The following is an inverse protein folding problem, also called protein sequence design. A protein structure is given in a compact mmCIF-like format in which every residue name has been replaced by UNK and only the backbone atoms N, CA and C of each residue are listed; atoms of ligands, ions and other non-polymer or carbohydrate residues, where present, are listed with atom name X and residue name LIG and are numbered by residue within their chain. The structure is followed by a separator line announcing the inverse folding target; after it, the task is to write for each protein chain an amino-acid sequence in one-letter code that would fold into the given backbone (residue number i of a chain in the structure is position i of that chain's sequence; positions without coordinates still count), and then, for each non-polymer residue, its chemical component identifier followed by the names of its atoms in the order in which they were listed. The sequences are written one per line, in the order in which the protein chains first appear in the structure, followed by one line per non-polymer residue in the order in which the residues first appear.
data_IF_505536125559
#
_entry.id   IF_505536125559
#
_cell.length_a   1.000
_cell.length_b   1.000
_cell.length_c   1.000
_cell.angle_alpha   90.00
_cell.angle_beta   90.00
_cell.angle_gamma   90.00
#
_symmetry.space_group_name_H-M   'P 1'
#
loop_
_entity.id
_entity.type
_entity.pdbx_description
1 polymer ?
#
# COMPACT_ATOMS: atom_id res chain seq x y z
N UNK A 1 -62.05 -59.04 73.11
CA UNK A 1 -63.25 -60.04 73.21
C UNK A 1 -62.96 -61.10 74.17
N UNK A 2 -61.70 -61.66 74.31
CA UNK A 2 -61.37 -63.04 75.31
C UNK A 2 -61.64 -62.49 77.17
N UNK A 3 -61.21 -61.27 77.73
CA UNK A 3 -61.43 -61.11 78.69
C UNK A 3 -63.05 -61.03 79.03
N UNK A 4 -63.76 -60.30 78.70
CA UNK A 4 -64.83 -59.96 78.70
C UNK A 4 -66.15 -61.31 78.79
N UNK A 5 -65.68 -62.61 77.79
CA UNK A 5 -66.23 -63.55 77.64
C UNK A 5 -65.88 -64.35 78.93
N UNK A 6 -64.70 -64.85 79.22
CA UNK A 6 -64.09 -65.42 80.73
C UNK A 6 -64.86 -64.53 82.02
N UNK A 7 -65.62 -63.14 82.09
CA UNK A 7 -66.52 -62.73 83.02
C UNK A 7 -67.86 -63.26 83.24
N UNK A 8 -68.36 -62.83 81.65
CA UNK A 8 -69.69 -64.05 81.74
C UNK A 8 -69.40 -65.13 81.90
N UNK A 9 -69.11 -65.97 81.31
CA UNK A 9 -68.77 -67.36 82.11
C UNK A 9 -68.77 -67.54 83.79
N UNK A 10 -68.22 -66.92 84.60
CA UNK A 10 -68.17 -67.10 86.17
C UNK A 10 -69.39 -66.31 86.30
N UNK A 11 -69.93 -65.53 86.17
CA UNK A 11 -71.15 -64.91 86.35
C UNK A 11 -72.23 -66.06 86.28
N UNK A 12 -72.21 -66.61 85.56
CA UNK A 12 -73.14 -67.74 85.08
C UNK A 12 -73.33 -69.15 86.16
N UNK A 13 -71.73 -69.10 86.20
CA UNK A 13 -71.48 -70.27 87.40
C UNK A 13 -71.84 -69.86 88.67
N UNK A 14 -71.69 -68.75 88.79
CA UNK A 14 -72.11 -68.38 90.72
C UNK A 14 -73.34 -68.33 90.55
N UNK A 15 -74.49 -67.86 89.81
CA UNK A 15 -75.59 -67.81 89.76
C UNK A 15 -76.26 -69.31 89.94
N UNK A 16 -75.77 -70.68 89.06
CA UNK A 16 -76.30 -71.81 89.53
C UNK A 16 -76.08 -72.21 90.89
N UNK A 17 -74.64 -71.91 91.11
CA UNK A 17 -74.88 -72.34 92.77
C UNK A 17 -75.39 -71.62 93.90
N UNK A 18 -75.92 -70.82 93.64
CA UNK A 18 -77.15 -69.87 94.65
C UNK A 18 -78.31 -70.25 94.64
N UNK A 19 -78.70 -71.03 93.18
CA UNK A 19 -80.09 -71.31 93.52
C UNK A 19 -80.09 -72.72 94.18
N UNK A 20 -78.96 -73.20 93.62
CA UNK A 20 -78.81 -74.43 94.31
C UNK A 20 -78.81 -74.69 95.78
N UNK A 21 -78.47 -73.77 96.17
CA UNK A 21 -78.51 -73.50 98.21
C UNK A 21 -79.65 -73.11 98.23
N UNK A 22 -80.42 -72.33 97.68
CA UNK A 22 -81.82 -71.74 97.96
C UNK A 22 -82.82 -72.60 97.95
N UNK A 23 -82.81 -73.77 97.23
CA UNK A 23 -83.68 -74.99 97.01
C UNK A 23 -83.32 -76.34 98.39
N UNK A 24 -82.43 -75.86 98.92
CA UNK A 24 -81.81 -76.81 100.06
C UNK A 24 -82.57 -76.21 101.68
N UNK A 25 -82.26 -74.77 101.30
CA UNK A 25 -82.76 -74.26 102.56
C UNK A 25 -84.39 -74.42 102.48
N UNK A 26 -85.54 -74.85 102.17
CA UNK A 26 -87.01 -74.97 101.82
C UNK A 26 -87.56 -76.46 102.48
N UNK A 27 -86.72 -77.27 102.89
CA UNK A 27 -87.33 -78.48 103.68
C UNK A 27 -87.12 -78.54 104.80
N UNK A 28 -86.65 -77.85 105.47
CA UNK A 28 -86.76 -77.11 106.65
C UNK A 28 -87.44 -76.15 108.08
N UNK A 29 -88.52 -76.81 108.57
CA UNK A 29 -89.23 -75.15 109.42
C UNK A 29 -90.70 -75.08 108.81
N UNK A 30 -92.06 -75.24 108.64
CA UNK A 30 -92.83 -74.70 109.13
C UNK A 30 -92.69 -73.72 110.29
N UNK A 31 -92.99 -72.61 109.69
CA UNK A 31 -93.05 -71.27 111.10
C UNK A 31 -93.73 -70.15 110.21
N UNK A 32 -94.57 -69.12 111.25
CA UNK A 32 -95.47 -68.50 110.52
C UNK A 32 -95.64 -67.22 109.82
N UNK A 33 -95.80 -67.05 108.68
CA UNK A 33 -96.55 -66.60 107.52
C UNK A 33 -96.54 -64.65 107.98
N UNK A 34 -95.64 -63.83 108.73
CA UNK A 34 -95.73 -62.74 108.28
C UNK A 34 -94.47 -61.88 108.15
N UNK A 35 -93.50 -62.26 108.04
CA UNK A 35 -92.25 -62.30 107.32
C UNK A 35 -91.85 -62.17 106.22
N UNK A 36 -92.41 -63.09 105.38
CA UNK A 36 -92.36 -63.34 104.04
C UNK A 36 -92.53 -62.21 102.90
N UNK A 37 -93.41 -61.51 103.11
CA UNK A 37 -94.12 -60.13 102.38
C UNK A 37 -93.05 -59.14 102.40
N UNK A 38 -91.67 -59.06 103.33
CA UNK A 38 -90.77 -58.14 103.69
C UNK A 38 -89.54 -58.27 102.41
N UNK A 39 -88.74 -59.40 102.68
CA UNK A 39 -88.07 -60.15 101.66
C UNK A 39 -88.38 -60.10 100.18
N UNK A 40 -89.30 -60.34 99.82
CA UNK A 40 -89.91 -60.30 98.50
C UNK A 40 -90.06 -58.94 97.82
N UNK A 41 -90.68 -58.00 99.06
CA UNK A 41 -90.70 -56.89 98.44
C UNK A 41 -88.95 -56.00 98.22
N UNK A 42 -88.28 -56.14 99.44
CA UNK A 42 -86.98 -56.35 99.08
C UNK A 42 -86.48 -56.49 98.29
N UNK A 43 -86.38 -58.19 97.51
CA UNK A 43 -86.13 -58.66 96.06
C UNK A 43 -86.50 -57.77 95.32
N UNK A 44 -88.09 -57.43 94.88
CA UNK A 44 -88.92 -56.86 93.99
C UNK A 44 -87.89 -55.28 93.57
N UNK A 45 -87.27 -54.22 94.87
CA UNK A 45 -86.71 -52.77 94.70
C UNK A 45 -85.41 -53.57 94.27
N UNK A 46 -84.64 -54.47 94.59
CA UNK A 46 -83.21 -54.69 94.46
C UNK A 46 -82.87 -55.08 92.75
N UNK A 47 -84.55 -56.10 91.88
CA UNK A 47 -84.35 -56.58 91.07
C UNK A 47 -84.56 -55.22 90.09
N UNK A 48 -85.53 -53.99 90.33
CA UNK A 48 -85.75 -52.41 89.86
C UNK A 48 -84.96 -52.13 89.81
N UNK A 49 -83.46 -51.96 90.41
CA UNK A 49 -82.39 -51.05 90.53
C UNK A 49 -81.36 -51.66 89.63
N UNK A 50 -81.43 -53.22 89.79
CA UNK A 50 -80.82 -53.91 88.91
C UNK A 50 -80.87 -53.85 87.22
N UNK A 51 -81.59 -53.36 86.93
CA UNK A 51 -82.95 -53.34 85.89
C UNK A 51 -82.43 -52.01 85.36
N UNK A 52 -82.53 -50.91 86.34
CA UNK A 52 -82.02 -49.48 86.09
C UNK A 52 -80.96 -49.84 85.52
N UNK A 53 -79.96 -50.24 86.51
CA UNK A 53 -78.28 -50.55 86.03
C UNK A 53 -77.78 -51.16 84.87
N UNK A 54 -79.02 -52.21 84.17
CA UNK A 54 -78.71 -52.78 82.97
C UNK A 54 -79.19 -51.77 82.27
N UNK A 55 -79.92 -50.82 82.38
CA UNK A 55 -80.23 -49.83 80.93
C UNK A 55 -79.85 -48.83 81.13
N UNK A 56 -78.59 -48.54 81.90
CA UNK A 56 -77.75 -47.73 82.04
C UNK A 56 -76.28 -47.79 81.83
N UNK A 57 -76.06 -48.93 81.75
CA UNK A 57 -74.49 -50.20 81.20
C UNK A 57 -74.70 -50.19 79.61
N UNK A 58 -76.52 -50.27 79.30
CA UNK A 58 -76.77 -50.79 77.74
C UNK A 58 -76.41 -49.54 76.97
N UNK A 59 -76.85 -48.29 77.65
CA UNK A 59 -76.61 -47.47 76.71
C UNK A 59 -74.89 -46.83 76.92
N UNK A 60 -74.19 -46.77 78.12
CA UNK A 60 -73.05 -46.63 78.22
C UNK A 60 -72.16 -47.90 77.20
N UNK A 61 -72.65 -48.89 77.00
CA UNK A 61 -72.32 -49.86 75.84
C UNK A 61 -72.27 -49.02 74.51
N UNK A 62 -73.45 -48.65 74.29
CA UNK A 62 -73.60 -48.46 73.01
C UNK A 62 -73.03 -46.40 72.73
N UNK A 63 -72.80 -46.13 73.46
CA UNK A 63 -72.11 -44.88 73.62
C UNK A 63 -70.17 -45.29 73.32
N UNK A 64 -69.72 -46.22 73.74
CA UNK A 64 -68.47 -47.13 74.33
C UNK A 64 -68.50 -47.76 72.56
N UNK A 65 -69.56 -48.13 71.95
CA UNK A 65 -69.52 -48.71 70.61
C UNK A 65 -69.36 -47.75 69.08
N UNK A 66 -70.36 -46.34 69.54
CA UNK A 66 -70.12 -45.38 68.72
C UNK A 66 -69.13 -43.96 69.00
N UNK A 67 -67.88 -43.95 70.05
CA UNK A 67 -67.04 -43.67 70.52
C UNK A 67 -65.59 -45.02 69.58
N UNK A 68 -66.06 -45.88 69.67
CA UNK A 68 -65.37 -46.81 69.17
C UNK A 68 -65.02 -47.16 67.82
N UNK A 69 -66.31 -46.73 67.20
CA UNK A 69 -66.45 -46.45 66.07
C UNK A 69 -65.79 -44.92 65.12
N UNK A 70 -65.92 -43.85 66.01
CA UNK A 70 -65.29 -42.69 65.80
C UNK A 70 -63.49 -42.46 65.64
N UNK A 71 -63.20 -43.32 66.48
CA UNK A 71 -62.04 -43.77 66.82
C UNK A 71 -61.42 -44.65 65.76
N UNK A 72 -61.87 -45.86 65.12
CA UNK A 72 -61.47 -46.51 64.00
C UNK A 72 -61.63 -45.87 63.02
N UNK A 73 -62.55 -44.64 62.75
CA UNK A 73 -62.42 -43.95 61.32
C UNK A 73 -61.19 -42.83 61.52
N UNK A 74 -60.74 -42.10 62.68
CA UNK A 74 -59.76 -41.27 62.83
C UNK A 74 -58.27 -41.92 62.59
N UNK A 75 -58.84 -43.40 62.79
CA UNK A 75 -57.36 -44.23 62.40
C UNK A 75 -56.93 -44.69 60.95
N UNK A 76 -58.13 -44.91 60.66
CA UNK A 76 -58.07 -44.78 58.81
C UNK A 76 -57.81 -43.55 58.22
N UNK A 77 -58.25 -42.00 58.59
CA UNK A 77 -57.86 -40.89 58.13
C UNK A 77 -56.31 -40.99 58.60
N UNK A 78 -55.77 -40.99 60.17
CA UNK A 78 -54.48 -40.94 60.12
C UNK A 78 -53.97 -41.49 59.19
N UNK A 79 -53.79 -43.03 58.66
CA UNK A 79 -53.42 -43.85 57.79
C UNK A 79 -53.00 -43.49 56.66
N UNK A 80 -54.52 -42.22 56.23
CA UNK A 80 -54.49 -42.06 54.82
C UNK A 80 -53.62 -40.82 54.59
N UNK A 81 -53.73 -39.93 55.87
CA UNK A 81 -53.07 -38.73 55.75
C UNK A 81 -51.87 -38.91 55.78
N UNK A 82 -51.19 -39.67 56.59
CA UNK A 82 -49.86 -40.78 56.75
C UNK A 82 -49.39 -40.86 55.51
N UNK A 83 -49.89 -41.71 54.64
CA UNK A 83 -49.45 -42.34 53.23
C UNK A 83 -49.69 -41.40 52.19
N UNK A 84 -50.54 -40.16 52.10
CA UNK A 84 -50.64 -38.62 51.50
C UNK A 84 -49.03 -37.97 52.07
N UNK A 85 -49.37 -37.55 52.95
CA UNK A 85 -48.20 -36.71 53.35
C UNK A 85 -46.66 -37.57 52.63
N UNK A 86 -46.91 -39.04 53.09
CA UNK A 86 -45.49 -39.56 52.33
C UNK A 86 -45.51 -39.73 50.94
N UNK A 87 -46.51 -39.67 50.10
CA UNK A 87 -46.40 -39.60 48.73
C UNK A 87 -46.28 -38.28 48.39
N UNK A 88 -46.82 -37.01 49.25
CA UNK A 88 -46.28 -35.82 48.47
C UNK A 88 -44.67 -35.23 49.14
N UNK A 89 -44.38 -36.21 50.20
CA UNK A 89 -42.63 -35.83 50.41
C UNK A 89 -42.02 -36.49 49.34
N UNK A 90 -42.63 -37.52 48.82
CA UNK A 90 -42.08 -38.37 47.43
C UNK A 90 -41.69 -37.42 46.22
N UNK A 91 -42.95 -36.73 45.99
CA UNK A 91 -43.10 -35.75 44.68
C UNK A 91 -42.04 -35.18 44.96
N UNK A 92 -42.52 -34.08 45.94
CA UNK A 92 -41.76 -32.88 46.22
C UNK A 92 -39.67 -32.89 46.40
N UNK A 93 -39.54 -34.48 46.89
CA UNK A 93 -37.93 -34.63 46.75
C UNK A 93 -37.63 -35.23 45.31
N UNK A 94 -38.75 -35.36 44.64
CA UNK A 94 -38.10 -35.66 43.11
C UNK A 94 -38.47 -34.22 42.13
N UNK A 95 -39.07 -33.34 42.48
CA UNK A 95 -39.28 -32.59 42.01
C UNK A 95 -37.87 -30.88 42.84
N UNK A 96 -37.33 -31.17 44.14
CA UNK A 96 -35.88 -30.70 44.02
C UNK A 96 -35.36 -30.98 43.32
N UNK A 97 -35.13 -32.29 43.19
CA UNK A 97 -34.06 -33.38 42.46
C UNK A 97 -33.81 -32.48 40.44
N UNK A 98 -35.15 -32.74 39.91
CA UNK A 98 -34.91 -32.34 39.20
C UNK A 98 -34.55 -30.59 38.94
N UNK A 99 -35.18 -29.91 40.03
CA UNK A 99 -35.10 -28.85 39.59
C UNK A 99 -33.72 -28.21 40.05
N UNK A 100 -32.39 -29.02 40.65
CA UNK A 100 -31.47 -28.72 40.79
C UNK A 100 -30.61 -29.60 39.37
N UNK A 101 -31.06 -30.71 38.80
CA UNK A 101 -30.48 -30.88 37.99
C UNK A 101 -30.63 -29.98 36.35
N UNK A 102 -31.90 -29.09 36.85
CA UNK A 102 -31.85 -28.32 35.27
C UNK A 102 -31.37 -26.61 35.55
N UNK A 103 -30.92 -26.51 37.20
CA UNK A 103 -30.38 -25.62 37.46
C UNK A 103 -28.71 -25.77 37.17
N UNK A 104 -28.45 -26.74 36.98
CA UNK A 104 -27.37 -27.02 36.61
C UNK A 104 -26.74 -27.55 35.43
N UNK A 105 -27.73 -27.84 34.59
CA UNK A 105 -27.93 -28.19 33.07
C UNK A 105 -27.68 -25.69 32.68
N UNK A 106 -28.78 -25.63 32.98
CA UNK A 106 -28.49 -24.34 32.87
C UNK A 106 -27.09 -23.26 33.01
N UNK A 107 -26.63 -23.40 34.14
CA UNK A 107 -25.35 -22.66 34.57
C UNK A 107 -24.14 -23.18 33.50
N UNK A 108 -24.45 -24.74 32.74
CA UNK A 108 -23.44 -25.35 31.83
C UNK A 108 -23.50 -24.25 30.28
N UNK A 109 -25.14 -23.87 30.03
CA UNK A 109 -25.35 -23.46 29.18
C UNK A 109 -25.39 -22.19 28.92
N UNK A 110 -25.34 -21.40 30.11
CA UNK A 110 -24.71 -20.01 29.99
C UNK A 110 -22.87 -20.13 29.96
N UNK A 111 -22.28 -20.85 30.58
CA UNK A 111 -21.32 -20.78 30.99
C UNK A 111 -20.76 -20.98 29.06
N UNK A 112 -21.42 -21.64 28.31
CA UNK A 112 -21.46 -21.77 27.01
C UNK A 112 -21.53 -21.13 25.91
N UNK A 113 -22.38 -20.24 26.50
CA UNK A 113 -22.84 -18.78 25.79
C UNK A 113 -22.16 -17.86 26.04
N UNK A 114 -21.75 -17.58 27.34
CA UNK A 114 -20.62 -16.67 27.65
C UNK A 114 -18.81 -16.84 26.84
N UNK A 115 -19.04 -18.28 27.00
CA UNK A 115 -17.73 -18.76 25.95
C UNK A 115 -17.65 -18.51 24.33
N UNK A 116 -19.30 -18.77 23.51
CA UNK A 116 -19.32 -18.21 22.26
C UNK A 116 -19.15 -16.63 22.44
N UNK A 117 -19.77 -16.30 23.12
CA UNK A 117 -19.69 -14.37 22.77
C UNK A 117 -18.18 -14.07 23.13
N UNK A 118 -17.76 -14.52 23.75
CA UNK A 118 -16.45 -14.10 23.79
C UNK A 118 -15.45 -14.38 22.68
N UNK A 119 -15.88 -15.49 21.84
CA UNK A 119 -14.96 -16.47 20.63
C UNK A 119 -15.49 -15.29 19.42
N UNK A 120 -16.92 -15.07 19.92
CA UNK A 120 -17.27 -14.49 18.35
C UNK A 120 -17.01 -13.07 18.47
N UNK A 121 -16.44 -12.35 19.47
CA UNK A 121 -16.26 -10.98 19.71
C UNK A 121 -14.78 -10.81 18.40
N UNK A 122 -13.70 -12.05 19.32
CA UNK A 122 -12.68 -12.19 19.18
C UNK A 122 -12.46 -12.24 17.95
N UNK A 123 -13.43 -12.94 17.08
CA UNK A 123 -13.26 -13.45 15.55
C UNK A 123 -13.88 -11.97 14.55
N UNK A 124 -14.80 -11.03 14.93
CA UNK A 124 -15.08 -9.70 15.03
C UNK A 124 -13.74 -9.17 15.21
N UNK A 125 -13.09 -9.14 15.86
CA UNK A 125 -12.00 -8.13 16.31
C UNK A 125 -10.93 -8.26 14.99
N UNK A 126 -10.52 -9.65 14.99
CA UNK A 126 -9.76 -10.64 13.88
C UNK A 126 -10.36 -9.48 12.39
N UNK A 127 -11.52 -10.04 12.19
CA UNK A 127 -11.94 -9.18 11.10
C UNK A 127 -11.66 -7.98 10.85
N UNK A 128 -12.01 -7.54 11.66
CA UNK A 128 -11.90 -5.74 11.04
C UNK A 128 -10.58 -5.55 11.25
N UNK A 129 -8.97 -6.55 11.88
CA UNK A 129 -7.63 -5.92 11.58
C UNK A 129 -7.35 -6.96 10.04
N UNK A 130 -8.34 -7.54 9.74
CA UNK A 130 -7.84 -8.35 8.85
C UNK A 130 -8.16 -7.58 7.39
N UNK A 131 -9.24 -6.56 7.59
CA UNK A 131 -10.14 -5.53 6.22
C UNK A 131 -9.36 -4.31 5.96
N UNK A 132 -8.80 -4.38 7.63
CA UNK A 132 -8.11 -2.91 7.46
C UNK A 132 -6.36 -3.20 6.51
N UNK A 133 -6.02 -4.80 6.80
CA UNK A 133 -4.54 -5.55 6.18
C UNK A 133 -5.06 -5.57 5.08
N UNK A 134 -6.53 -5.64 4.48
CA UNK A 134 -6.80 -5.51 2.82
C UNK A 134 -6.41 -4.50 2.88
N UNK A 135 -7.07 -3.30 3.28
CA UNK A 135 -7.12 -2.25 2.47
C UNK A 135 -5.87 -1.30 2.23
N UNK A 136 -5.08 -1.80 2.97
CA UNK A 136 -3.62 -1.25 3.36
C UNK A 136 -3.29 -2.08 1.96
N UNK A 137 -3.10 -3.25 1.74
CA UNK A 137 -2.28 -4.00 0.73
C UNK A 137 -3.05 -3.94 -0.52
N UNK A 138 -4.01 -3.27 -0.39
CA UNK A 138 -5.33 -3.09 -1.90
C UNK A 138 -4.05 -1.53 -2.82
N UNK A 139 -4.04 -1.17 -1.61
CA UNK A 139 -3.44 0.82 -1.67
C UNK A 139 -2.03 0.18 -2.59
N UNK A 140 -1.08 -0.33 -1.32
CA UNK A 140 0.48 -0.84 -2.38
C UNK A 140 0.40 -1.46 -3.31
N UNK A 141 -0.41 -2.38 -3.67
CA UNK A 141 -0.84 -3.24 -5.13
C UNK A 141 -0.95 -2.42 -6.06
N UNK A 142 -1.74 -1.35 -5.76
CA UNK A 142 -2.83 0.15 -6.74
C UNK A 142 -1.11 0.73 -7.48
N UNK A 143 -0.49 1.04 -5.91
CA UNK A 143 0.72 2.23 -6.28
C UNK A 143 2.05 1.24 -6.70
N UNK A 144 2.22 -0.35 -6.58
CA UNK A 144 3.06 -1.04 -7.63
C UNK A 144 2.79 -1.20 -8.99
N UNK A 145 1.36 -1.14 -8.88
CA UNK A 145 0.94 -1.26 -10.70
C UNK A 145 1.26 0.32 -11.55
N UNK A 146 0.98 0.90 -10.69
CA UNK A 146 1.47 2.51 -11.12
C UNK A 146 2.20 2.88 -11.46
N UNK A 147 3.56 2.19 -10.79
CA UNK A 147 5.08 2.30 -10.82
C UNK A 147 4.82 1.40 -12.00
N UNK A 148 4.84 -0.07 -12.05
CA UNK A 148 4.92 -0.39 -13.42
C UNK A 148 4.82 -0.20 -14.63
N UNK A 149 3.58 0.66 -15.03
CA UNK A 149 3.07 1.13 -15.70
C UNK A 149 4.21 2.18 -16.33
N UNK A 150 4.87 3.08 -15.31
CA UNK A 150 5.11 4.22 -15.59
C UNK A 150 6.80 3.73 -16.28
N UNK A 151 6.96 2.81 -15.46
CA UNK A 151 8.69 1.94 -15.75
C UNK A 151 8.48 1.44 -17.37
N UNK A 152 7.18 1.17 -17.41
CA UNK A 152 7.16 0.38 -18.39
C UNK A 152 7.01 1.45 -19.57
N UNK A 153 6.48 2.02 -19.54
CA UNK A 153 6.51 3.35 -20.64
C UNK A 153 7.89 4.19 -20.50
N UNK A 154 9.21 4.23 -20.08
CA UNK A 154 9.94 4.60 -19.74
C UNK A 154 11.27 3.26 -20.32
N UNK A 155 10.71 2.50 -20.13
CA UNK A 155 11.46 1.13 -20.82
C UNK A 155 10.94 1.55 -22.26
N UNK A 156 9.65 1.50 -22.84
CA UNK A 156 9.43 1.83 -24.17
C UNK A 156 10.56 2.70 -24.78
N UNK A 157 9.89 4.17 -23.98
CA UNK A 157 10.91 5.39 -24.91
C UNK A 157 12.42 4.92 -24.61
N UNK A 158 13.29 4.41 -23.47
CA UNK A 158 14.51 3.85 -23.92
C UNK A 158 14.90 2.82 -25.38
N UNK A 159 13.65 1.71 -25.53
CA UNK A 159 14.13 1.07 -26.61
C UNK A 159 14.07 1.60 -27.65
N UNK A 160 12.95 2.40 -27.95
CA UNK A 160 12.04 3.34 -28.83
C UNK A 160 13.99 4.33 -29.76
N UNK A 161 14.72 4.58 -28.36
CA UNK A 161 15.90 5.53 -28.49
C UNK A 161 17.06 4.45 -29.02
N UNK A 162 17.17 3.27 -28.14
CA UNK A 162 18.25 2.67 -28.69
C UNK A 162 17.87 1.93 -30.27
N UNK A 163 16.56 1.60 -30.33
CA UNK A 163 16.51 1.60 -31.97
C UNK A 163 16.79 2.54 -32.43
N UNK A 164 16.44 3.86 -32.55
CA UNK A 164 17.22 5.13 -33.40
C UNK A 164 18.63 4.86 -33.62
N UNK A 165 19.42 5.00 -32.31
CA UNK A 165 20.57 4.72 -32.14
C UNK A 165 21.28 3.78 -32.90
N UNK A 166 20.76 2.66 -32.93
CA UNK A 166 21.02 1.23 -33.78
C UNK A 166 21.16 1.95 -35.10
N UNK A 167 19.70 2.14 -35.45
CA UNK A 167 19.94 2.72 -36.99
C UNK A 167 20.77 3.36 -37.28
N UNK A 168 21.41 4.54 -36.28
CA UNK A 168 22.52 5.48 -37.11
C UNK A 168 23.55 4.77 -36.52
N UNK A 169 24.36 3.48 -35.86
CA UNK A 169 25.49 2.81 -35.89
C UNK A 169 25.53 1.87 -37.38
N UNK A 170 24.32 1.39 -37.76
CA UNK A 170 24.21 1.04 -39.27
C UNK A 170 24.03 1.84 -40.01
N UNK A 171 24.45 2.80 -40.04
CA UNK A 171 24.06 3.97 -41.50
C UNK A 171 22.94 3.95 -41.82
N UNK A 172 21.84 3.59 -41.09
CA UNK A 172 20.17 3.88 -41.45
C UNK A 172 19.90 4.84 -41.18
N UNK A 173 18.91 5.06 -41.79
CA UNK A 173 17.84 6.93 -41.70
C UNK A 173 17.33 6.77 -39.87
N UNK A 174 17.78 8.12 -39.77
CA UNK A 174 16.86 8.27 -38.39
C UNK A 174 15.72 9.77 -38.57
N UNK A 175 15.03 10.28 -37.70
CA UNK A 175 13.81 11.11 -37.72
C UNK A 175 14.64 12.28 -38.93
N UNK A 176 15.44 12.78 -38.60
CA UNK A 176 15.55 14.45 -39.03
C UNK A 176 16.74 14.18 -39.99
N UNK A 177 17.37 12.47 -40.09
CA UNK A 177 18.25 12.46 -41.54
C UNK A 177 17.19 11.86 -42.57
N UNK A 178 16.09 12.11 -42.51
CA UNK A 178 15.00 11.51 -43.22
C UNK A 178 14.59 12.89 -44.26
N UNK A 179 15.12 13.86 -43.56
CA UNK A 179 15.01 15.47 -44.11
C UNK A 179 16.07 15.89 -45.02
N UNK A 180 17.11 15.46 -45.02
CA UNK A 180 18.54 15.46 -45.39
C UNK A 180 18.85 14.45 -45.96
N UNK A 181 18.87 13.29 -46.05
CA UNK A 181 19.26 12.16 -47.13
C UNK A 181 17.94 11.44 -47.91
N UNK A 182 17.20 12.54 -47.97
CA UNK A 182 16.53 12.02 -49.44
C UNK A 182 17.53 12.17 -50.77
N UNK A 183 17.76 11.15 -51.66
CA UNK A 183 18.56 10.93 -52.89
C UNK A 183 19.20 12.43 -53.54
N UNK A 184 18.35 13.02 -53.13
CA UNK A 184 18.48 15.17 -53.77
C UNK A 184 19.77 15.46 -53.16
N UNK A 185 20.07 15.26 -51.77
CA UNK A 185 20.84 15.64 -50.54
C UNK A 185 22.27 15.19 -50.75
N UNK A 186 22.64 13.89 -51.32
CA UNK A 186 23.99 13.15 -51.46
C UNK A 186 25.46 14.27 -51.30
N UNK A 187 25.33 15.12 -52.28
CA UNK A 187 26.42 16.19 -52.49
C UNK A 187 26.39 17.14 -51.02
N UNK A 188 25.49 17.19 -50.29
CA UNK A 188 25.85 17.60 -48.93
C UNK A 188 26.72 16.67 -48.21
N UNK A 189 26.05 15.48 -47.69
CA UNK A 189 26.28 14.84 -46.96
C UNK A 189 28.48 14.57 -47.21
N UNK A 190 28.35 14.42 -48.60
CA UNK A 190 30.03 13.92 -48.71
C UNK A 190 31.13 15.59 -48.43
N UNK A 191 30.27 16.98 -48.35
CA UNK A 191 31.24 18.25 -47.81
C UNK A 191 30.75 18.12 -46.95
N UNK A 192 30.15 17.75 -45.47
CA UNK A 192 29.79 18.18 -44.20
C UNK A 192 30.04 16.96 -43.50
N UNK A 193 30.55 16.00 -43.56
CA UNK A 193 30.87 15.05 -42.82
C UNK A 193 32.32 14.18 -42.99
N UNK A 194 33.31 14.17 -42.88
CA UNK A 194 34.78 13.61 -42.78
C UNK A 194 34.49 13.10 -41.68
N UNK A 195 35.65 12.11 -41.31
CA UNK A 195 35.68 11.45 -39.91
C UNK A 195 36.23 12.15 -39.05
N UNK A 196 36.59 13.72 -39.32
CA UNK A 196 37.38 14.14 -38.36
C UNK A 196 36.41 15.41 -37.51
N UNK A 197 34.87 15.48 -37.94
CA UNK A 197 34.49 16.33 -37.11
C UNK A 197 34.03 15.81 -35.48
N UNK A 198 34.30 14.79 -35.52
CA UNK A 198 34.28 14.28 -34.05
C UNK A 198 35.72 14.17 -33.27
N UNK A 199 36.43 14.24 -33.92
CA UNK A 199 38.13 14.44 -33.72
C UNK A 199 38.38 16.01 -33.32
N UNK A 200 37.94 16.97 -34.34
CA UNK A 200 37.21 18.16 -34.07
C UNK A 200 36.51 19.39 -32.57
N UNK A 201 35.40 17.70 -32.65
CA UNK A 201 35.04 18.07 -31.34
C UNK A 201 36.11 18.09 -30.27
N UNK A 202 36.60 16.84 -30.37
CA UNK A 202 37.31 17.14 -29.09
C UNK A 202 38.41 17.87 -28.75
N UNK A 203 39.33 17.92 -29.78
CA UNK A 203 40.17 19.27 -29.50
C UNK A 203 39.61 20.51 -29.61
N UNK A 204 38.39 20.91 -29.68
CA UNK A 204 37.73 22.03 -29.61
C UNK A 204 37.72 22.09 -28.14
N UNK A 205 37.31 21.22 -27.42
CA UNK A 205 36.97 21.15 -26.04
C UNK A 205 38.07 21.23 -25.72
N UNK A 206 39.09 20.56 -25.48
CA UNK A 206 40.90 21.11 -24.62
C UNK A 206 40.95 22.45 -25.14
N UNK A 207 40.87 22.87 -26.16
CA UNK A 207 41.03 24.31 -26.55
C UNK A 207 40.20 25.50 -25.81
N UNK A 208 39.34 24.44 -25.51
CA UNK A 208 38.25 25.87 -24.54
C UNK A 208 38.38 25.45 -23.01
N UNK A 209 38.74 24.51 -23.08
CA UNK A 209 39.44 24.71 -21.27
C UNK A 209 40.63 25.33 -21.35
N UNK A 210 41.73 25.29 -22.08
CA UNK A 210 42.69 26.35 -21.97
C UNK A 210 42.56 27.66 -21.70
N UNK A 211 41.64 28.06 -22.95
CA UNK A 211 41.18 29.72 -23.28
C UNK A 211 40.71 30.22 -21.92
N UNK A 212 40.14 29.17 -20.97
CA UNK A 212 39.13 29.89 -19.65
C UNK A 212 40.05 29.72 -18.74
N UNK A 213 41.15 28.83 -18.96
CA UNK A 213 42.08 28.58 -17.59
C UNK A 213 43.06 30.08 -17.84
N UNK A 214 43.29 30.57 -18.99
CA UNK A 214 43.96 31.49 -18.97
C UNK A 214 43.40 33.00 -18.55
N UNK A 215 42.33 32.85 -18.50
CA UNK A 215 41.67 34.20 -18.33
C UNK A 215 41.19 34.30 -16.49
N UNK A 216 41.26 33.09 -16.00
CA UNK A 216 40.98 33.05 -14.75
C UNK A 216 39.92 33.32 -13.95
N UNK A 217 38.87 33.55 -14.80
CA UNK A 217 37.46 33.66 -14.54
C UNK A 217 36.57 32.53 -14.11
N UNK A 218 36.99 31.66 -12.84
CA UNK A 218 36.01 30.59 -13.13
C UNK A 218 34.60 30.65 -13.07
N UNK A 219 34.46 31.76 -12.84
CA UNK A 219 32.49 31.58 -12.60
C UNK A 219 31.90 31.45 -14.40
N UNK A 220 32.74 31.81 -15.06
CA UNK A 220 32.18 32.33 -16.85
C UNK A 220 32.46 30.42 -16.53
N UNK A 221 33.73 30.26 -16.78
CA UNK A 221 33.88 28.74 -17.13
C UNK A 221 32.98 27.86 -16.84
N UNK A 222 32.84 28.11 -15.42
CA UNK A 222 31.78 26.83 -14.78
C UNK A 222 30.58 27.20 -15.69
N UNK A 223 30.09 28.06 -15.73
CA UNK A 223 28.90 28.62 -16.79
C UNK A 223 28.89 27.93 -17.84
N UNK A 224 30.12 28.01 -18.40
CA UNK A 224 30.12 27.36 -20.17
C UNK A 224 30.45 26.30 -19.71
N UNK A 225 30.41 25.21 -18.67
CA UNK A 225 30.86 23.57 -19.08
C UNK A 225 29.37 23.35 -18.36
N UNK A 226 28.76 24.18 -17.25
CA UNK A 226 27.20 23.70 -16.86
C UNK A 226 26.45 23.18 -18.26
N UNK A 227 26.42 23.86 -19.36
CA UNK A 227 25.88 23.26 -20.17
C UNK A 227 26.05 22.53 -20.93
N UNK A 228 27.34 21.77 -20.87
CA UNK A 228 27.74 20.69 -21.24
C UNK A 228 27.64 19.43 -20.50
N UNK A 229 27.86 19.45 -19.05
CA UNK A 229 28.11 18.48 -18.25
C UNK A 229 27.02 17.27 -18.53
N UNK A 230 28.02 15.93 -18.78
CA UNK A 230 26.88 14.94 -18.67
C UNK A 230 25.71 14.84 -17.18
N UNK A 231 24.60 14.66 -17.64
CA UNK A 231 23.60 14.15 -16.55
C UNK A 231 24.08 12.90 -16.12
N UNK A 232 23.66 12.51 -14.71
CA UNK A 232 23.68 11.36 -14.14
C UNK A 232 23.34 9.92 -15.01
N UNK A 233 22.13 10.62 -16.13
CA UNK A 233 21.84 9.83 -17.33
C UNK A 233 21.95 10.49 -18.34
N UNK A 234 22.24 9.79 -19.14
CA UNK A 234 22.52 10.09 -20.75
C UNK A 234 20.92 11.30 -20.86
N UNK A 235 20.84 12.55 -21.58
CA UNK A 235 20.26 13.39 -22.14
C UNK A 235 19.24 12.57 -22.90
N UNK A 236 17.71 12.66 -22.67
CA UNK A 236 16.91 12.38 -23.84
C UNK A 236 17.17 13.04 -25.31
N UNK A 237 16.53 12.38 -26.18
CA UNK A 237 17.24 12.65 -27.20
C UNK A 237 16.83 13.90 -27.64
N UNK A 238 15.26 14.57 -26.98
CA UNK A 238 14.54 15.92 -27.28
C UNK A 238 15.73 17.17 -26.26
N UNK A 239 16.38 16.58 -25.31
CA UNK A 239 17.58 17.77 -24.43
C UNK A 239 18.62 17.72 -24.97
N UNK A 240 18.96 16.79 -26.27
CA UNK A 240 20.26 17.17 -26.82
C UNK A 240 20.15 17.56 -27.88
N UNK A 241 18.81 17.53 -28.80
CA UNK A 241 18.28 18.69 -29.67
C UNK A 241 18.28 19.82 -29.57
N UNK A 242 18.01 20.49 -28.44
CA UNK A 242 17.92 21.97 -27.90
C UNK A 242 19.32 21.91 -27.31
N UNK A 243 20.22 21.66 -27.04
CA UNK A 243 21.79 22.12 -26.91
C UNK A 243 23.03 21.77 -28.41
N UNK A 244 22.07 20.98 -29.15
CA UNK A 244 22.67 21.64 -30.59
C UNK A 244 22.25 22.69 -31.45
N UNK A 245 20.46 22.80 -31.00
CA UNK A 245 20.06 23.88 -31.78
C UNK A 245 20.55 25.24 -31.10
N UNK A 246 20.93 25.37 -30.14
CA UNK A 246 21.43 26.40 -29.42
C UNK A 246 23.27 26.64 -29.78
N UNK A 247 23.37 25.35 -30.11
CA UNK A 247 25.32 25.53 -30.64
C UNK A 247 25.06 26.12 -32.24
N UNK A 248 24.41 25.53 -33.21
CA UNK A 248 23.99 26.32 -34.17
C UNK A 248 23.96 27.80 -34.08
N UNK A 249 22.82 28.07 -33.41
CA UNK A 249 22.07 29.74 -32.98
C UNK A 249 23.73 30.48 -32.58
N UNK A 250 24.63 29.49 -31.86
CA UNK A 250 25.95 30.12 -31.45
C UNK A 250 26.74 30.84 -32.56
N UNK A 251 27.02 29.50 -33.58
CA UNK A 251 27.84 29.60 -34.68
C UNK A 251 27.30 30.40 -35.38
N UNK A 252 26.34 30.69 -35.85
CA UNK A 252 25.48 31.76 -36.10
C UNK A 252 25.56 33.54 -36.21
N UNK A 253 26.03 33.72 -34.90
CA UNK A 253 25.88 34.68 -34.57
C UNK A 253 27.76 34.90 -34.59
N UNK A 254 29.02 34.09 -34.27
CA UNK A 254 30.19 34.14 -34.70
C UNK A 254 30.63 34.41 -36.19
N UNK A 255 29.91 33.82 -37.10
CA UNK A 255 29.63 33.83 -38.36
C UNK A 255 29.61 35.11 -38.96
N UNK A 256 28.45 35.35 -38.38
CA UNK A 256 27.81 36.72 -38.64
C UNK A 256 29.31 38.15 -37.86
N UNK A 257 29.33 38.17 -36.88
CA UNK A 257 30.49 38.68 -36.69
C UNK A 257 31.72 38.85 -37.90
N UNK A 258 32.07 37.45 -37.90
CA UNK A 258 33.09 37.48 -38.94
C UNK A 258 33.46 38.23 -40.25
N UNK A 259 31.88 38.17 -40.95
CA UNK A 259 30.92 38.73 -41.92
C UNK A 259 30.78 40.24 -41.87
N UNK A 260 30.72 40.33 -40.92
CA UNK A 260 30.66 42.01 -40.52
C UNK A 260 31.42 42.56 -40.41
N UNK A 261 32.78 42.63 -39.87
CA UNK A 261 34.02 43.04 -39.48
C UNK A 261 35.02 42.76 -41.11
N UNK A 262 34.37 41.84 -41.73
CA UNK A 262 35.49 41.63 -43.20
C UNK A 262 34.55 42.46 -44.13
N UNK A 263 33.32 42.57 -44.09
CA UNK A 263 32.64 43.46 -45.61
C UNK A 263 31.10 43.87 -44.73
N UNK A 264 31.81 45.34 -44.23
CA UNK A 264 30.89 45.97 -43.38
C UNK A 264 29.46 46.56 -44.55
N UNK A 265 29.76 46.41 -45.64
CA UNK A 265 29.08 47.04 -47.08
C UNK A 265 28.40 46.03 -47.46
N UNK A 266 28.50 45.08 -47.38
CA UNK A 266 27.86 43.60 -47.60
C UNK A 266 26.11 43.67 -47.60
N UNK A 267 24.95 43.09 -47.92
CA UNK A 267 23.87 43.08 -47.25
C UNK A 267 24.00 41.68 -46.67
N UNK A 268 23.18 42.42 -45.12
CA UNK A 268 23.14 41.86 -44.34
C UNK A 268 22.38 40.70 -44.47
N UNK A 269 22.51 39.26 -44.21
CA UNK A 269 22.22 37.74 -44.26
C UNK A 269 21.04 37.68 -43.58
N UNK A 270 20.00 37.68 -44.21
CA UNK A 270 17.91 37.67 -43.59
C UNK A 270 18.71 36.43 -42.55
N UNK A 271 19.07 35.41 -43.60
CA UNK A 271 18.98 33.83 -43.05
C UNK A 271 20.34 33.01 -42.36
N UNK A 272 20.00 32.52 -41.42
CA UNK A 272 21.50 31.74 -41.60
C UNK A 272 21.88 30.67 -42.45
N UNK A 273 21.43 30.71 -43.62
CA UNK A 273 21.68 29.54 -45.03
C UNK A 273 22.43 30.86 -45.88
N UNK A 274 21.75 32.32 -45.90
CA UNK A 274 22.46 33.48 -46.35
C UNK A 274 23.48 33.45 -46.00
N UNK A 275 23.80 33.60 -44.32
CA UNK A 275 25.11 33.42 -44.02
C UNK A 275 26.03 32.78 -44.01
N UNK A 276 25.70 31.62 -44.37
CA UNK A 276 26.80 30.36 -44.13
C UNK A 276 26.94 30.68 -46.42
N UNK A 277 26.55 31.12 -47.19
CA UNK A 277 26.71 31.16 -48.31
C UNK A 277 27.50 32.40 -48.36
N UNK A 278 27.62 33.77 -47.81
CA UNK A 278 28.64 34.29 -48.18
C UNK A 278 29.71 34.12 -47.21
N UNK A 279 29.48 33.27 -46.32
CA UNK A 279 30.93 32.67 -45.99
C UNK A 279 31.69 31.87 -46.60
N UNK A 280 31.23 31.22 -47.62
CA UNK A 280 31.39 29.79 -48.38
C UNK A 280 31.94 31.18 -49.43
N UNK A 281 31.49 32.01 -49.71
CA UNK A 281 32.03 32.71 -50.60
C UNK A 281 33.55 33.82 -50.76
N UNK A 282 33.41 33.64 -49.16
CA UNK A 282 35.01 34.50 -48.65
C UNK A 282 36.21 33.81 -49.34
N UNK A 283 36.38 32.12 -49.70
CA UNK A 283 37.91 32.22 -49.60
C UNK A 283 38.08 32.90 -51.39
N UNK A 284 37.34 32.83 -52.16
CA UNK A 284 37.87 33.38 -53.79
C UNK A 284 38.50 34.98 -53.17
N UNK A 285 37.14 35.28 -52.34
CA UNK A 285 37.62 37.24 -52.70
C UNK A 285 38.54 37.05 -51.71
N UNK A 286 39.29 36.55 -50.58
CA UNK A 286 40.65 36.97 -49.96
C UNK A 286 41.87 36.17 -50.83
N UNK A 287 41.76 35.42 -51.77
CA UNK A 287 42.54 34.96 -52.48
C UNK A 287 42.72 36.10 -53.66
N UNK A 288 41.54 36.75 -54.17
CA UNK A 288 41.41 38.46 -54.74
C UNK A 288 42.04 38.93 -53.99
N UNK A 289 41.96 39.50 -52.72
CA UNK A 289 42.66 40.70 -51.93
C UNK A 289 44.02 40.14 -51.67
N UNK A 290 44.47 39.25 -51.66
CA UNK A 290 46.06 38.51 -51.62
C UNK A 290 46.83 39.23 -52.29
N UNK A 291 46.05 38.70 -54.14
CA UNK A 291 46.78 38.61 -55.17
C UNK A 291 46.94 40.52 -55.08
N UNK A 292 46.13 41.16 -54.95
CA UNK A 292 45.50 42.92 -55.43
C UNK A 292 47.07 43.01 -54.67
N UNK A 293 46.90 42.65 -52.86
CA UNK A 293 48.43 43.37 -51.97
C UNK A 293 49.31 42.75 -53.00
N UNK A 294 49.95 41.98 -53.27
CA UNK A 294 50.68 41.88 -53.83
C UNK A 294 50.80 42.78 -55.20
N UNK A 295 49.91 42.66 -55.97
CA UNK A 295 50.00 43.29 -57.37
C UNK A 295 50.78 44.90 -57.04
N UNK A 296 50.17 45.31 -55.88
CA UNK A 296 50.09 46.72 -55.55
C UNK A 296 51.81 46.99 -55.08
N UNK A 297 52.27 45.94 -53.98
CA UNK A 297 53.24 45.55 -53.85
C UNK A 297 54.77 45.89 -54.24
N UNK A 298 54.09 45.08 -55.86
CA UNK A 298 55.17 44.90 -56.81
C UNK A 298 54.87 46.19 -57.60
N UNK A 299 53.89 46.89 -57.76
CA UNK A 299 54.04 48.10 -58.82
C UNK A 299 54.64 49.36 -57.83
N UNK A 300 54.32 49.09 -56.53
CA UNK A 300 55.55 50.24 -55.92
C UNK A 300 56.87 50.03 -55.95
N UNK A 301 56.94 48.85 -55.76
CA UNK A 301 58.91 48.42 -55.50
C UNK A 301 59.50 48.86 -57.44
N UNK A 302 58.49 48.50 -58.17
CA UNK A 302 58.88 48.81 -59.94
C UNK A 302 59.31 50.07 -59.64
N UNK A 303 58.10 50.78 -59.40
CA UNK A 303 58.19 52.09 -59.62
C UNK A 303 59.51 52.98 -58.58
N UNK A 304 60.19 52.43 -57.72
CA UNK A 304 60.30 53.12 -56.64
C UNK A 304 62.26 52.56 -57.52
N UNK A 305 62.35 51.42 -58.24
CA UNK A 305 63.11 51.26 -58.78
C UNK A 305 63.37 51.67 -60.00
N UNK A 306 62.52 51.83 -61.04
CA UNK A 306 62.91 52.79 -61.73
C UNK A 306 62.79 54.27 -62.12
N UNK A 307 62.79 54.89 -60.57
CA UNK A 307 63.01 56.04 -60.22
C UNK A 307 64.56 56.19 -59.82
N UNK A 308 65.03 55.40 -59.98
CA UNK A 308 66.72 54.98 -59.81
C UNK A 308 67.25 55.02 -61.33
N UNK A 309 66.66 53.45 -61.89
CA UNK A 309 66.78 53.49 -63.31
C UNK A 309 65.93 53.48 -64.21
N UNK A 310 66.03 54.66 -65.02
CA UNK A 310 64.71 55.02 -65.89
C UNK A 310 64.56 54.09 -66.77
N UNK A 311 65.65 53.77 -67.64
CA UNK A 311 65.64 52.74 -68.76
C UNK A 311 65.71 51.56 -68.18
N UNK A 312 65.35 51.14 -66.92
CA UNK A 312 64.79 49.86 -67.11
C UNK A 312 63.73 49.11 -67.23
N UNK A 313 63.69 48.32 -67.87
CA UNK A 313 61.79 47.73 -68.33
C UNK A 313 61.65 46.50 -67.33
N UNK A 314 60.46 47.16 -67.04
CA UNK A 314 59.91 46.55 -65.45
C UNK A 314 59.35 45.10 -65.82
N UNK A 315 59.08 44.90 -66.94
CA UNK A 315 58.53 43.83 -67.75
C UNK A 315 59.37 42.54 -67.95
N UNK A 316 60.65 42.88 -68.38
CA UNK A 316 61.76 41.93 -68.57
C UNK A 316 62.39 41.79 -67.32
N UNK A 317 62.30 42.60 -66.51
CA UNK A 317 63.02 42.17 -64.97
C UNK A 317 62.31 41.63 -64.00
N UNK A 318 60.41 41.61 -64.66
CA UNK A 318 59.44 40.58 -63.81
C UNK A 318 59.88 39.05 -64.51
N UNK A 319 60.34 39.09 -65.73
CA UNK A 319 59.84 37.91 -66.71
C UNK A 319 61.29 37.00 -67.01
N UNK A 320 62.40 37.25 -67.28
CA UNK A 320 63.92 37.53 -67.46
C UNK A 320 64.57 36.98 -66.23
N UNK A 321 65.60 36.26 -66.15
CA UNK A 321 66.59 35.71 -65.23
C UNK A 321 67.83 36.87 -65.59
N UNK A 322 68.52 37.36 -64.41
CA UNK A 322 69.69 37.88 -65.19
C UNK A 322 70.74 37.37 -65.96
N UNK A 323 71.25 37.80 -66.92
CA UNK A 323 72.15 37.18 -67.64
C UNK A 323 73.72 37.01 -67.50
N UNK A 324 74.10 35.80 -67.09
CA UNK A 324 75.66 35.46 -67.12
C UNK A 324 75.79 35.54 -65.99
N UNK A 325 76.71 34.83 -64.96
CA UNK A 325 77.26 35.10 -63.69
C UNK A 325 76.61 36.10 -62.49
N UNK A 326 75.40 36.19 -62.65
CA UNK A 326 74.69 36.72 -61.23
C UNK A 326 74.51 36.17 -60.69
N UNK A 327 74.48 36.26 -59.20
CA UNK A 327 73.37 35.75 -58.00
C UNK A 327 71.76 36.10 -58.29
N UNK A 328 71.41 34.57 -58.31
CA UNK A 328 69.57 34.89 -58.92
C UNK A 328 69.13 35.43 -57.69
N UNK A 329 67.81 35.86 -58.09
CA UNK A 329 66.77 37.04 -57.28
C UNK A 329 66.61 36.30 -55.71
N UNK A 330 66.26 34.95 -55.82
CA UNK A 330 66.48 34.22 -53.86
C UNK A 330 67.49 34.54 -53.22
N UNK A 331 68.77 34.93 -53.98
CA UNK A 331 70.01 35.38 -53.21
C UNK A 331 70.06 36.42 -52.48
N UNK A 332 69.07 37.47 -52.82
CA UNK A 332 68.88 39.07 -52.41
C UNK A 332 67.47 39.08 -51.18
N UNK A 333 66.67 38.47 -51.40
CA UNK A 333 65.34 38.03 -50.36
C UNK A 333 65.71 38.45 -48.91
N UNK A 334 66.30 38.12 -48.24
CA UNK A 334 66.61 38.42 -47.22
C UNK A 334 67.13 40.00 -46.67
N UNK A 335 68.04 40.28 -47.70
CA UNK A 335 68.42 42.14 -47.80
C UNK A 335 67.44 42.83 -48.12
N UNK A 336 65.99 42.50 -49.03
CA UNK A 336 64.99 43.43 -49.83
C UNK A 336 63.82 43.50 -48.59
N UNK A 337 63.61 42.21 -47.85
CA UNK A 337 62.75 41.97 -46.97
C UNK A 337 62.13 43.27 -45.95
N UNK A 338 63.42 44.13 -45.18
CA UNK A 338 62.91 45.32 -44.55
C UNK A 338 62.20 46.02 -45.70
N UNK A 339 62.67 46.16 -46.14
CA UNK A 339 62.34 47.30 -47.72
C UNK A 339 61.00 47.03 -48.33
N UNK A 340 60.58 45.50 -48.52
CA UNK A 340 59.31 44.91 -48.65
C UNK A 340 58.11 45.17 -47.31
N UNK A 341 58.98 45.12 -46.53
CA UNK A 341 57.50 45.62 -45.27
C UNK A 341 56.88 46.88 -45.03
N UNK A 342 58.59 47.86 -45.37
CA UNK A 342 58.03 49.41 -45.64
C UNK A 342 57.21 49.49 -46.66
N UNK A 343 57.72 48.82 -47.81
CA UNK A 343 56.21 49.09 -49.01
C UNK A 343 55.15 48.61 -48.73
N UNK A 344 54.91 47.21 -48.38
CA UNK A 344 53.78 46.35 -47.75
C UNK A 344 52.51 47.39 -47.13
N UNK A 345 53.54 48.11 -46.17
CA UNK A 345 52.84 49.38 -45.01
C UNK A 345 52.22 50.21 -45.52
N UNK A 346 52.32 50.69 -47.03
CA UNK A 346 52.03 51.84 -47.72
C UNK A 346 51.00 51.31 -48.54
N UNK A 347 50.76 49.76 -48.72
CA UNK A 347 49.81 49.32 -49.57
C UNK A 347 48.42 49.41 -49.00
N UNK A 348 47.52 50.28 -50.07
CA UNK A 348 46.35 49.64 -49.94
C UNK A 348 45.62 48.25 -49.70
N UNK A 349 44.74 48.49 -48.41
CA UNK A 349 44.24 47.07 -48.00
C UNK A 349 42.62 46.78 -48.78
N UNK A 350 42.47 48.40 -49.66
CA UNK A 350 40.29 48.53 -49.87
C UNK A 350 41.11 48.76 -51.56
N UNK A 351 42.03 48.19 -52.60
CA UNK A 351 41.90 48.29 -54.20
C UNK A 351 42.16 46.64 -54.01
N UNK A 352 40.92 46.28 -55.02
CA UNK A 352 40.76 45.46 -55.25
C UNK A 352 41.14 45.56 -57.22
N UNK A 353 42.55 44.53 -57.50
CA UNK A 353 43.05 44.30 -59.16
C UNK A 353 42.06 43.23 -59.53
N UNK A 354 41.57 43.23 -60.45
CA UNK A 354 41.16 41.79 -61.15
C UNK A 354 41.68 41.54 -62.38
#
# INVERSE_FOLDING_TARGET
MSTVLKKISSATSGLNEAFTSLLRGFEVSKGPAANQSVEVAELRRQIGSIDADITLVNERLKESQDGAAAVEALRAELVQAKEQARVSNAAALKAAKELRAEQAAHRRSEEKVAKMAMELKNAADRYDLLEKKNKASSADLNKALNATKEMRTEVRGVREELQQASKITAGGSYLLRTKFLDPKYAPLDGRWSPADAYADLAKSTADAAKFFKDQGDKEVEKLFWSQFNAPARPLPLSEKMVVVAELHRLFGLAMRSVIDHLWPKRPKPDSYFGLVQQFLGVVPQIDAMRRSTCIEGARMALARVKSYWTDMEATIVATQNPAGGQYPAEHYLDQVTEGARLIGAQCSKNILFE
#
